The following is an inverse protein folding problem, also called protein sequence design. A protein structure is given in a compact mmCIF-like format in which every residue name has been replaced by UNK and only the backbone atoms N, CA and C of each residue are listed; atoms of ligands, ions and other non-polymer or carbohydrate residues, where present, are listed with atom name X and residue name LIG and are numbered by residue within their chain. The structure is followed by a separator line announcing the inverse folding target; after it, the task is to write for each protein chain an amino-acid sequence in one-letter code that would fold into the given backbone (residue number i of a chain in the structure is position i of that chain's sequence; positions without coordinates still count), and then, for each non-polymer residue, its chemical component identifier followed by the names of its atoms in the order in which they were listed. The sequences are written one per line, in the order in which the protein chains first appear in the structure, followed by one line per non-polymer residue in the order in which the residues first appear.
data_IF_589644453037
#
_entry.id   IF_589644453037
#
_cell.length_a   1.000
_cell.length_b   1.000
_cell.length_c   1.000
_cell.angle_alpha   90.00
_cell.angle_beta   90.00
_cell.angle_gamma   90.00
#
_symmetry.space_group_name_H-M   'P 1'
#
loop_
_entity.id
_entity.type
_entity.pdbx_description
1 polymer ?
#
# COMPACT_ATOMS: atom_id res chain seq x y z
N UNK A 1 2.48 2.88 10.23
CA UNK A 1 2.01 2.13 10.00
C UNK A 1 1.04 3.02 8.85
N UNK A 2 0.44 2.80 7.51
CA UNK A 2 -0.21 3.54 6.26
C UNK A 2 -1.58 3.96 6.54
N UNK A 3 -2.10 5.37 7.23
CA UNK A 3 -3.65 5.34 7.50
C UNK A 3 -4.52 4.78 6.59
N UNK A 4 -5.68 4.13 6.77
CA UNK A 4 -6.92 4.33 5.81
C UNK A 4 -6.65 3.12 4.43
N UNK A 5 -5.08 2.35 4.72
CA UNK A 5 -5.16 1.19 3.73
C UNK A 5 -6.15 -0.25 3.90
N UNK A 6 -6.53 -0.64 2.92
CA UNK A 6 -7.36 -1.76 2.99
C UNK A 6 -7.24 -2.67 4.29
N UNK A 7 -5.76 -3.07 4.52
CA UNK A 7 -5.10 -4.03 5.39
C UNK A 7 -3.94 -4.11 5.75
N UNK A 8 -3.65 -3.94 6.94
CA UNK A 8 -1.64 -3.91 7.37
C UNK A 8 -1.47 -5.62 8.10
N UNK A 9 -0.06 -5.58 8.14
CA UNK A 9 0.53 -6.48 8.83
C UNK A 9 1.95 -5.84 9.50
N UNK A 10 1.83 -6.10 10.71
CA UNK A 10 2.99 -6.42 11.15
C UNK A 10 4.27 -7.56 10.76
N UNK A 11 5.37 -7.49 11.18
CA UNK A 11 5.97 -8.78 10.52
C UNK A 11 6.90 -8.67 11.79
N UNK A 12 7.40 -9.85 11.79
CA UNK A 12 8.89 -10.43 12.18
C UNK A 12 9.93 -10.71 11.22
N UNK A 13 10.63 -10.75 10.61
CA UNK A 13 11.52 -11.40 9.65
C UNK A 13 12.75 -12.36 10.30
N UNK A 14 12.21 -13.50 9.32
CA UNK A 14 13.21 -14.22 10.87
C UNK A 14 13.67 -15.67 9.17
N UNK A 15 13.57 -15.26 8.00
CA UNK A 15 14.95 -15.94 6.68
C UNK A 15 14.66 -14.69 5.54
N UNK A 16 15.75 -14.67 5.00
CA UNK A 16 16.08 -13.80 3.73
C UNK A 16 16.58 -14.91 2.85
N UNK A 17 16.79 -14.93 1.22
CA UNK A 17 17.10 -15.14 0.27
C UNK A 17 17.95 -14.31 -0.64
N UNK A 18 18.56 -14.12 -0.97
CA UNK A 18 19.80 -13.78 -1.72
C UNK A 18 19.63 -13.73 -2.96
N UNK A 19 18.57 -13.31 -4.27
CA UNK A 19 18.80 -13.30 -5.45
C UNK A 19 19.10 -12.36 -6.60
N UNK A 20 19.55 -12.70 -7.81
CA UNK A 20 20.62 -11.87 -8.62
C UNK A 20 20.24 -10.24 -8.43
N UNK A 21 19.13 -9.69 -8.42
CA UNK A 21 18.82 -8.26 -8.34
C UNK A 21 17.86 -8.08 -6.94
N UNK A 22 17.49 -9.10 -6.63
CA UNK A 22 16.19 -9.05 -5.30
C UNK A 22 17.04 -10.10 -4.03
N UNK A 23 16.28 -9.73 -3.79
CA UNK A 23 16.23 -10.31 -1.82
C UNK A 23 14.37 -10.90 -1.15
N UNK A 24 14.69 -11.96 -1.80
CA UNK A 24 12.93 -12.37 -1.08
C UNK A 24 13.26 -12.79 0.53
N UNK A 25 12.07 -11.83 1.40
CA UNK A 25 12.14 -11.49 2.63
C UNK A 25 11.46 -12.57 3.08
N UNK A 26 11.18 -13.61 4.04
CA UNK A 26 10.04 -14.11 5.06
C UNK A 26 9.89 -13.78 6.19
N UNK A 27 8.54 -12.98 6.83
CA UNK A 27 8.44 -12.37 7.55
C UNK A 27 7.45 -13.41 8.26
N UNK A 28 7.19 -13.06 9.36
CA UNK A 28 6.22 -14.25 10.91
C UNK A 28 5.25 -12.74 10.80
N UNK A 29 3.94 -12.71 10.87
CA UNK A 29 2.63 -12.06 11.15
C UNK A 29 2.57 -12.27 12.03
N UNK A 30 3.08 -10.69 13.12
CA UNK A 30 3.16 -10.85 14.45
C UNK A 30 1.40 -9.79 15.01
N UNK A 31 1.54 -8.88 14.21
CA UNK A 31 -0.14 -8.45 14.66
C UNK A 31 -0.73 -8.16 13.17
N UNK A 32 -2.05 -7.89 12.87
CA UNK A 32 -2.73 -7.31 11.78
C UNK A 32 -4.35 -6.25 12.33
N UNK A 33 -4.66 -5.54 10.98
CA UNK A 33 -5.18 -4.78 11.00
C UNK A 33 -5.96 -4.63 9.90
N UNK A 34 -7.69 -4.18 9.83
CA UNK A 34 -8.06 -3.74 8.96
C UNK A 34 -8.57 -2.40 8.67
N UNK A 35 -8.35 -1.87 7.69
CA UNK A 35 -9.41 -0.27 7.44
C UNK A 35 -10.40 -0.78 6.18
N UNK A 36 -10.29 -0.27 5.22
CA UNK A 36 -11.30 -0.22 4.00
C UNK A 36 -11.64 -1.34 3.02
N UNK A 37 -11.50 -2.32 4.04
CA UNK A 37 -11.72 -4.23 3.53
C UNK A 37 -12.73 -4.00 2.10
N UNK A 38 -14.12 -3.05 2.19
CA UNK A 38 -14.64 -3.03 1.35
C UNK A 38 -14.27 -2.28 0.08
N UNK A 39 -13.06 -1.54 0.37
CA UNK A 39 -12.95 -0.74 -0.95
C UNK A 39 -12.14 -1.49 -2.00
N UNK A 40 -12.34 -1.42 -3.31
CA UNK A 40 -11.56 -1.97 -4.44
C UNK A 40 -10.09 -1.76 -4.05
N UNK A 41 -9.08 -2.93 -3.99
CA UNK A 41 -7.73 -3.03 -4.10
C UNK A 41 -7.15 -2.17 -5.17
N UNK A 42 -5.74 -1.51 -5.06
CA UNK A 42 -4.96 -1.33 -6.37
C UNK A 42 -4.03 -2.12 -6.80
N UNK A 43 -4.17 -2.13 -8.07
CA UNK A 43 -3.17 -3.77 -8.86
C UNK A 43 -2.72 -2.76 -10.01
N UNK A 44 -1.64 -3.20 -9.94
CA UNK A 44 -0.35 -3.22 -10.92
C UNK A 44 0.10 -3.96 -12.01
N UNK A 45 0.04 -3.86 -13.72
CA UNK A 45 0.41 -4.94 -14.70
C UNK A 45 1.42 -3.77 -14.91
N UNK A 46 2.64 -4.19 -15.49
CA UNK A 46 3.72 -3.74 -16.85
C UNK A 46 3.09 -2.94 -17.65
N UNK A 47 1.65 -4.58 -18.37
CA UNK A 47 1.19 -3.84 -19.59
C UNK A 47 -0.09 -2.81 -19.66
N UNK A 48 -0.28 -3.33 -18.44
CA UNK A 48 -1.76 -2.21 -18.44
C UNK A 48 -1.45 -0.80 -16.97
N UNK A 49 -0.67 -0.27 -16.90
CA UNK A 49 -1.00 0.33 -15.85
C UNK A 49 -1.02 -0.13 -14.02
N UNK A 50 -1.45 0.67 -13.54
CA UNK A 50 -2.40 1.15 -12.20
C UNK A 50 -3.81 0.71 -12.89
N UNK A 51 -4.83 -0.22 -12.13
CA UNK A 51 -6.03 -0.49 -12.04
C UNK A 51 -6.43 -0.62 -10.82
N UNK A 52 -8.04 -0.15 -10.72
CA UNK A 52 -9.00 -0.36 -9.59
C UNK A 52 -10.23 -1.13 -10.48
N UNK A 53 -10.56 -2.57 -9.87
CA UNK A 53 -11.48 -3.31 -10.12
C UNK A 53 -11.63 -3.35 -11.93
N UNK A 54 -10.30 -3.34 -12.52
CA UNK A 54 -10.09 -3.69 -14.22
C UNK A 54 -9.88 -2.11 -14.95
N UNK A 55 -10.45 -1.27 -13.77
CA UNK A 55 -10.65 0.11 -14.79
C UNK A 55 -9.03 1.46 -14.01
N UNK A 56 -9.02 2.09 -15.21
CA UNK A 56 -7.47 2.59 -14.80
C UNK A 56 -7.54 3.54 -13.64
N UNK A 57 -6.81 3.12 -12.70
CA UNK A 57 -6.98 4.24 -11.50
C UNK A 57 -6.59 5.32 -11.58
N UNK A 58 -6.17 6.22 -12.75
CA UNK A 58 -6.09 7.30 -13.05
C UNK A 58 -6.33 7.80 -14.43
N UNK A 59 -6.14 9.04 -14.42
CA UNK A 59 -6.17 9.96 -16.25
C UNK A 59 -4.73 9.70 -15.66
N UNK A 60 -4.23 10.25 -17.66
CA UNK A 60 -2.38 10.04 -18.04
C UNK A 60 -2.15 11.46 -17.01
N UNK A 61 -0.89 11.34 -17.11
CA UNK A 61 -0.35 12.22 -16.33
C UNK A 61 -0.85 12.41 -14.95
N UNK A 62 -1.33 11.63 -14.71
CA UNK A 62 -1.55 11.70 -12.88
C UNK A 62 -0.78 10.92 -12.22
N UNK A 63 -0.29 11.23 -10.78
CA UNK A 63 0.43 10.02 -10.26
C UNK A 63 -0.04 9.88 -9.11
N UNK A 64 -0.14 8.45 -8.94
CA UNK A 64 -0.93 7.59 -7.91
C UNK A 64 0.13 7.56 -6.71
N UNK A 65 1.16 8.05 -6.96
CA UNK A 65 2.27 7.63 -5.09
C UNK A 65 1.40 9.24 -4.97
N UNK A 66 1.85 10.40 -5.53
CA UNK A 66 1.12 11.66 -5.16
C UNK A 66 0.24 11.73 -4.20
N UNK A 67 -1.11 11.39 -5.00
CA UNK A 67 -2.34 10.93 -4.62
C UNK A 67 -2.37 9.98 -3.50
N UNK A 68 -1.33 9.35 -3.12
CA UNK A 68 -1.32 8.07 -1.69
C UNK A 68 -0.62 8.92 -0.95
N UNK A 69 0.36 9.82 -0.84
CA UNK A 69 1.12 10.72 -0.24
C UNK A 69 0.52 11.60 0.19
N UNK A 70 -0.55 12.20 -0.20
CA UNK A 70 -1.43 13.62 -0.09
C UNK A 70 -1.99 13.11 1.48
N UNK A 71 -2.69 11.71 1.17
CA UNK A 71 -3.33 11.07 2.21
C UNK A 71 -2.94 10.87 3.85
N UNK A 72 -1.60 10.69 3.73
CA UNK A 72 -0.83 10.47 5.11
C UNK A 72 -0.62 11.78 5.60
N UNK A 73 -0.63 12.89 4.82
CA UNK A 73 -0.74 14.45 5.03
C UNK A 73 -1.57 15.15 6.35
N UNK A 74 -2.77 14.35 4.95
CA UNK A 74 -4.17 14.53 5.57
C UNK A 74 -4.78 14.04 7.67
N UNK A 75 -4.13 12.95 7.26
CA UNK A 75 -4.37 12.37 8.94
C UNK A 75 -3.58 12.70 9.70
N UNK A 76 -2.33 12.91 9.53
CA UNK A 76 -1.70 13.69 10.17
C UNK A 76 -1.40 15.01 11.28
N UNK A 77 -2.47 15.42 10.32
CA UNK A 77 -3.02 17.13 10.43
C UNK A 77 -4.32 17.02 11.41
N UNK A 78 -5.08 15.70 11.32
CA UNK A 78 -5.98 15.77 12.26
C UNK A 78 -5.85 15.36 13.70
N UNK A 79 -5.16 14.40 13.47
CA UNK A 79 -4.29 13.22 15.11
C UNK A 79 -3.74 14.53 15.93
N UNK A 80 -3.28 15.86 15.09
CA UNK A 80 -2.63 17.29 16.09
C UNK A 80 -3.65 18.21 17.13
N UNK A 81 -5.32 18.02 16.87
CA UNK A 81 -6.22 18.21 16.62
C UNK A 81 -7.13 18.11 17.72
N UNK A 82 -6.72 17.22 18.52
CA UNK A 82 -6.96 16.15 19.96
C UNK A 82 -6.58 15.96 21.07
#
# INVERSE_FOLDING_TARGET
MVPNCIAWFTCDVFDQISLIDHELVFGRITASGEGRLKAPPLLYSSRHGWRVTGDKAREPGVSIRDQLLSRIVDDTTTESAT
#
